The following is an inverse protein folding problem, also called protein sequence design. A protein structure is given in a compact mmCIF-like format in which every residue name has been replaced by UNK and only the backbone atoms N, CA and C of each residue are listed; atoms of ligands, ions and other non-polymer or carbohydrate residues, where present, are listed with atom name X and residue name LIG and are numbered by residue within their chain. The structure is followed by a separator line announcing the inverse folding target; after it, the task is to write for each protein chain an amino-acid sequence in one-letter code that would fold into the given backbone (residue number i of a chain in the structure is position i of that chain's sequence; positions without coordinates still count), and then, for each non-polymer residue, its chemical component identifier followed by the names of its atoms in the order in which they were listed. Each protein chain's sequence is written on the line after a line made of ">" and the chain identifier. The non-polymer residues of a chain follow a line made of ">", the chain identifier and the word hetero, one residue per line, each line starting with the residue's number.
data_IF_107292318018
#
_entry.id   IF_107292318018
#
_cell.length_a   1.000
_cell.length_b   1.000
_cell.length_c   1.000
_cell.angle_alpha   90.00
_cell.angle_beta   90.00
_cell.angle_gamma   90.00
#
_symmetry.space_group_name_H-M   'P 1'
#
loop_
_entity.id
_entity.type
_entity.pdbx_description
1 polymer ?
#
# COMPACT_ATOMS: atom_id res chain seq x y z
N UNK A 1 0.58 12.52 8.62
CA UNK A 1 0.63 13.16 8.01
C UNK A 1 1.64 14.59 7.80
N UNK A 2 2.53 14.57 6.75
CA UNK A 2 3.74 15.62 6.93
C UNK A 2 2.89 16.65 5.62
N UNK A 3 3.23 17.91 6.09
CA UNK A 3 3.14 19.04 5.02
C UNK A 3 4.30 18.75 3.71
N UNK A 4 3.77 18.86 2.30
CA UNK A 4 4.84 18.35 1.46
C UNK A 4 4.80 16.66 0.94
N UNK A 5 4.94 15.95 1.98
CA UNK A 5 4.37 14.50 1.91
C UNK A 5 3.83 14.19 0.26
N UNK A 6 3.71 12.51 0.43
CA UNK A 6 2.94 12.33 -0.83
C UNK A 6 3.82 11.86 -1.86
N UNK A 7 5.31 11.94 -1.98
CA UNK A 7 6.11 11.99 -3.08
C UNK A 7 6.45 10.22 -2.97
N UNK A 8 7.12 9.86 -4.34
CA UNK A 8 6.98 8.16 -4.16
C UNK A 8 7.46 7.73 -3.20
N UNK A 9 7.30 6.24 -2.91
CA UNK A 9 7.97 5.62 -1.92
C UNK A 9 9.37 5.62 -2.38
N UNK A 10 10.22 5.40 -1.12
CA UNK A 10 11.83 5.03 -1.49
C UNK A 10 11.65 3.61 -2.19
N UNK A 11 12.87 3.52 -2.49
CA UNK A 11 13.11 2.64 -3.73
C UNK A 11 13.24 0.94 -3.16
N UNK A 12 13.48 0.53 -1.88
CA UNK A 12 13.15 -0.97 -1.37
C UNK A 12 11.61 -1.04 -1.06
N UNK A 13 10.64 0.02 -0.57
CA UNK A 13 9.18 -0.19 -0.37
C UNK A 13 8.87 0.48 -1.39
N UNK A 14 9.12 0.82 -2.88
CA UNK A 14 8.64 0.68 -4.14
C UNK A 14 8.79 -0.59 -4.95
N UNK A 15 10.09 -1.10 -4.73
CA UNK A 15 9.84 -2.32 -5.20
C UNK A 15 8.82 -3.48 -4.88
N UNK A 16 9.33 -3.24 -3.25
CA UNK A 16 8.13 -4.61 -3.38
C UNK A 16 7.00 -4.23 -3.32
N UNK A 17 6.48 -3.06 -3.82
CA UNK A 17 4.95 -2.82 -3.91
C UNK A 17 5.10 -3.35 -5.68
N UNK A 18 5.91 -3.02 -6.61
CA UNK A 18 5.39 -2.94 -8.01
C UNK A 18 5.57 -4.77 -7.99
N UNK A 19 6.67 -5.49 -7.55
CA UNK A 19 6.51 -6.69 -7.22
C UNK A 19 5.15 -7.29 -6.62
N UNK A 20 4.29 -6.90 -5.97
CA UNK A 20 3.60 -7.48 -5.13
C UNK A 20 1.89 -7.13 -6.02
N UNK A 21 1.77 -6.04 -6.32
CA UNK A 21 0.90 -5.44 -7.17
C UNK A 21 1.20 -4.84 -8.66
N UNK A 22 2.06 -5.14 -9.13
CA UNK A 22 2.27 -4.90 -10.67
C UNK A 22 2.84 -3.33 -10.89
N UNK A 23 2.28 -2.20 -10.40
CA UNK A 23 2.94 -0.74 -10.31
C UNK A 23 2.45 0.26 -8.92
N UNK A 24 2.83 1.06 -8.58
CA UNK A 24 2.34 1.94 -8.17
C UNK A 24 0.84 2.07 -7.87
N UNK A 25 0.87 2.49 -9.17
CA UNK A 25 -0.91 3.02 -9.73
C UNK A 25 -1.37 1.95 -9.14
N UNK A 26 -1.23 1.01 -9.78
CA UNK A 26 -2.03 -0.44 -9.32
C UNK A 26 -2.40 -0.51 -7.69
N UNK A 27 -1.63 -0.68 -7.04
CA UNK A 27 -1.77 -0.44 -5.59
C UNK A 27 -2.27 0.77 -5.46
N UNK A 28 -2.19 1.85 -5.57
CA UNK A 28 -2.98 3.32 -5.20
C UNK A 28 -5.18 2.69 -5.53
N UNK A 29 -4.65 2.24 -6.82
CA UNK A 29 -6.50 2.10 -7.18
C UNK A 29 -7.07 0.99 -6.13
N UNK A 30 -6.40 -0.16 -6.12
CA UNK A 30 -6.53 -1.38 -5.01
C UNK A 30 -6.60 -0.46 -3.83
N UNK A 31 -5.75 0.35 -3.25
CA UNK A 31 -5.74 0.51 -2.05
C UNK A 31 -6.81 1.56 -1.64
N UNK A 32 -7.24 2.45 -2.81
CA UNK A 32 -8.73 3.06 -2.43
C UNK A 32 -9.72 2.53 -2.62
N UNK A 33 -9.73 1.56 -3.40
CA UNK A 33 -11.12 0.64 -3.79
C UNK A 33 -11.25 -0.12 -2.57
N UNK A 34 -10.63 -0.93 -1.55
CA UNK A 34 -10.69 -1.33 -1.03
C UNK A 34 -11.19 0.01 0.25
N UNK A 35 -10.85 1.04 0.74
CA UNK A 35 -11.49 1.77 1.42
C UNK A 35 -12.83 2.32 0.73
N UNK A 36 -13.01 2.56 -0.17
CA UNK A 36 -14.43 2.75 -0.65
C UNK A 36 -15.49 1.62 -0.48
N UNK A 37 -15.31 0.43 -0.56
CA UNK A 37 -15.61 -0.64 -0.28
C UNK A 37 -15.96 -0.77 1.56
N UNK A 38 -15.31 -0.23 2.00
CA UNK A 38 -15.42 -0.48 3.38
C UNK A 38 -16.44 0.19 4.16
N UNK A 39 -17.84 -0.45 4.54
CA UNK A 39 -19.13 0.23 4.55
C UNK A 39 -18.95 0.11 6.51
N UNK A 40 -19.47 1.61 6.76
CA UNK A 40 -19.42 1.60 8.33
C UNK A 40 -17.70 2.03 8.81
N UNK A 41 -17.55 1.79 9.93
CA UNK A 41 -16.70 2.46 10.58
C UNK A 41 -15.32 1.42 10.43
N UNK A 42 -14.42 1.37 10.40
CA UNK A 42 -13.11 0.77 9.75
C UNK A 42 -11.82 1.04 9.19
N UNK A 43 -11.02 0.10 9.35
CA UNK A 43 -9.65 0.71 8.47
C UNK A 43 -9.32 -0.11 7.06
N UNK A 44 -8.22 0.43 6.57
CA UNK A 44 -7.43 -0.12 4.95
C UNK A 44 -6.10 0.31 5.31
N UNK A 45 -5.35 -1.19 5.57
CA UNK A 45 -3.80 -1.11 5.89
C UNK A 45 -3.09 -2.16 4.80
N UNK A 46 -1.53 -1.07 4.46
CA UNK A 46 -0.78 -1.75 3.78
C UNK A 46 0.50 -2.52 4.67
N UNK A 47 0.21 -3.85 4.69
CA UNK A 47 1.24 -4.76 4.93
C UNK A 47 2.16 -5.11 4.93
N UNK A 48 3.52 -5.66 5.41
CA UNK A 48 4.31 -6.55 4.89
C UNK A 48 4.01 -7.47 6.15
N UNK A 49 4.28 -9.35 5.14
CA UNK A 49 4.36 -10.24 5.59
C UNK A 49 5.91 -10.79 5.50
N UNK A 50 6.43 -10.84 6.87
CA UNK A 50 7.45 -11.29 6.91
C UNK A 50 6.96 -13.03 7.57
N UNK A 51 7.81 -13.74 6.42
CA UNK A 51 7.85 -15.32 6.80
C UNK A 51 8.78 -15.72 7.71
N UNK A 52 8.33 -16.24 8.48
CA UNK A 52 9.34 -16.84 8.89
C UNK A 52 10.08 -18.19 8.69
N UNK A 53 11.78 -18.15 8.50
CA UNK A 53 12.49 -19.36 7.45
C UNK A 53 12.61 -19.95 9.24
N UNK A 54 11.93 -21.19 8.43
CA UNK A 54 12.16 -22.62 9.78
C UNK A 54 13.17 -22.77 9.43
#
# INVERSE_FOLDING_TARGET
>A
MQPGGGNMPTLGLLQQIEKDFGSFINFREKFIGAALTLFGSGWVWLVCKSIPIS
#
